data_IF_275770979218
#
_entry.id   IF_275770979218
#
_cell.length_a   1.000
_cell.length_b   1.000
_cell.length_c   1.000
_cell.angle_alpha   90.00
_cell.angle_beta   90.00
_cell.angle_gamma   90.00
#
_symmetry.space_group_name_H-M   'P 1'
#
loop_
_entity.id
_entity.type
_entity.pdbx_description
1 polymer ?
#
# COMPACT_ATOMS: atom_id res chain seq x y z
N UNK A 1 -0.05 -18.20 35.11
CA UNK A 1 -1.34 -17.19 35.39
C UNK A 1 -1.38 -17.29 34.05
N UNK A 2 -2.87 -17.57 33.71
CA UNK A 2 -3.10 -17.80 32.65
C UNK A 2 -4.04 -16.50 31.95
N UNK A 3 -3.68 -15.74 30.72
CA UNK A 3 -4.41 -14.93 30.39
C UNK A 3 -5.51 -15.11 29.57
N UNK A 4 -6.60 -15.03 30.22
CA UNK A 4 -8.16 -15.38 30.15
C UNK A 4 -8.75 -13.89 29.09
N UNK A 5 -8.66 -13.96 27.85
CA UNK A 5 -9.01 -13.11 27.11
C UNK A 5 -8.87 -13.38 25.68
N UNK A 6 -9.52 -14.58 25.12
CA UNK A 6 -9.40 -15.09 23.66
C UNK A 6 -9.44 -13.58 22.67
N UNK A 7 -8.80 -12.75 22.67
CA UNK A 7 -9.12 -12.35 21.61
C UNK A 7 -8.78 -12.86 20.18
N UNK A 8 -9.70 -12.79 19.38
CA UNK A 8 -9.68 -13.51 17.87
C UNK A 8 -8.83 -13.07 17.18
N UNK A 9 -7.82 -13.87 16.52
CA UNK A 9 -6.72 -13.97 15.74
C UNK A 9 -6.80 -13.49 14.49
N UNK A 10 -6.24 -12.34 13.91
CA UNK A 10 -6.56 -11.78 12.36
C UNK A 10 -6.89 -13.01 11.76
N UNK A 11 -6.29 -13.90 11.75
CA UNK A 11 -6.47 -15.51 10.55
C UNK A 11 -8.26 -15.94 10.84
N UNK A 12 -8.74 -15.95 11.83
CA UNK A 12 -9.94 -16.16 11.86
C UNK A 12 -10.70 -15.76 10.45
N UNK A 13 -10.20 -14.21 10.35
CA UNK A 13 -10.59 -13.32 9.60
C UNK A 13 -10.69 -13.51 7.91
N UNK A 14 -9.70 -14.54 7.84
CA UNK A 14 -9.07 -14.48 6.60
C UNK A 14 -9.46 -16.06 5.94
N UNK A 15 -10.83 -16.37 6.44
CA UNK A 15 -10.70 -18.12 6.35
C UNK A 15 -10.68 -18.59 4.50
N UNK A 16 -9.95 -18.88 4.10
CA UNK A 16 -9.55 -19.62 2.96
C UNK A 16 -8.27 -18.75 2.07
N UNK A 17 -7.59 -18.39 3.04
CA UNK A 17 -6.52 -17.83 2.82
C UNK A 17 -5.60 -19.24 2.82
N UNK A 18 -4.33 -19.25 1.59
CA UNK A 18 -3.54 -20.66 1.08
C UNK A 18 -2.47 -20.63 2.14
N UNK A 19 -2.59 -22.04 2.72
CA UNK A 19 -1.78 -22.08 3.93
C UNK A 19 -0.31 -21.97 3.39
N UNK A 20 -0.03 -21.84 2.59
CA UNK A 20 1.92 -21.57 2.37
C UNK A 20 1.95 -19.68 2.90
N UNK A 21 1.09 -18.97 2.12
CA UNK A 21 0.75 -17.47 2.72
C UNK A 21 0.97 -17.46 4.10
N UNK A 22 -0.07 -18.44 4.63
CA UNK A 22 -0.21 -17.41 5.87
C UNK A 22 1.13 -18.21 6.56
N UNK A 23 1.21 -19.57 6.53
CA UNK A 23 2.29 -19.79 7.05
C UNK A 23 3.75 -18.92 7.12
N UNK A 24 3.82 -18.36 5.98
CA UNK A 24 4.94 -17.39 5.46
C UNK A 24 4.80 -15.73 6.25
N UNK A 25 3.51 -15.22 6.13
CA UNK A 25 2.84 -14.34 6.80
C UNK A 25 3.63 -14.50 8.56
N UNK A 26 2.79 -15.18 9.46
CA UNK A 26 3.41 -16.03 10.31
C UNK A 26 5.23 -15.72 10.40
N UNK A 27 5.73 -16.39 9.68
CA UNK A 27 7.38 -16.60 9.87
C UNK A 27 7.95 -15.28 10.21
N UNK A 28 7.70 -14.51 9.04
CA UNK A 28 8.28 -13.17 8.49
C UNK A 28 7.74 -12.04 9.52
N UNK A 29 6.18 -11.81 10.16
CA UNK A 29 6.18 -10.96 11.27
C UNK A 29 6.86 -12.06 12.45
N UNK A 30 7.06 -13.22 12.76
CA UNK A 30 7.42 -13.91 14.19
C UNK A 30 9.32 -13.29 14.10
N UNK A 31 9.88 -13.40 12.91
CA UNK A 31 11.01 -13.44 13.28
C UNK A 31 11.45 -11.87 13.30
N UNK A 32 10.80 -10.66 12.76
CA UNK A 32 10.82 -9.02 13.36
C UNK A 32 10.61 -8.78 14.72
N UNK A 33 9.80 -9.99 15.64
CA UNK A 33 9.21 -9.95 16.77
C UNK A 33 8.02 -9.18 16.62
N UNK A 34 7.07 -8.85 15.76
CA UNK A 34 6.29 -8.01 15.60
C UNK A 34 4.84 -8.14 15.60
N UNK A 35 4.10 -7.91 16.85
CA UNK A 35 2.68 -8.35 17.09
C UNK A 35 1.71 -8.27 16.24
N UNK A 36 1.57 -9.05 15.08
CA UNK A 36 0.64 -8.80 13.59
C UNK A 36 -0.64 -8.86 14.25
N UNK A 37 -1.21 -9.49 15.43
CA UNK A 37 -2.88 -9.71 16.26
C UNK A 37 -2.98 -8.04 16.71
N UNK A 38 -1.84 -7.72 17.47
CA UNK A 38 -2.50 -6.60 18.25
C UNK A 38 -2.09 -5.15 17.02
N UNK A 39 -1.41 -5.02 16.00
CA UNK A 39 -1.82 -4.04 14.99
C UNK A 39 -2.43 -4.03 14.10
N UNK A 40 -3.11 -5.39 13.30
CA UNK A 40 -3.79 -5.30 12.71
C UNK A 40 -5.59 -5.02 13.71
N UNK A 41 -5.73 -5.42 14.71
CA UNK A 41 -6.55 -4.46 15.49
C UNK A 41 -6.96 -3.74 15.63
N UNK A 42 -5.55 -2.45 15.85
CA UNK A 42 -5.59 -0.96 15.70
C UNK A 42 -5.76 -0.53 14.23
N UNK A 43 -5.33 -1.33 13.76
CA UNK A 43 -5.73 -0.66 11.71
C UNK A 43 -6.65 -0.99 11.25
N UNK A 44 -6.45 -2.37 11.18
CA UNK A 44 -7.29 -2.85 10.15
C UNK A 44 -8.65 -3.19 10.54
N UNK A 45 -8.89 -3.73 11.63
CA UNK A 45 -10.05 -3.86 12.12
C UNK A 45 -10.74 -2.53 12.49
N UNK A 46 -10.10 -1.46 12.56
CA UNK A 46 -10.38 -0.14 12.86
C UNK A 46 -10.63 0.78 11.74
N UNK A 47 -10.43 0.19 10.99
CA UNK A 47 -11.15 0.92 9.11
C UNK A 47 -12.53 0.97 9.45
N UNK A 48 -12.87 2.74 9.11
CA UNK A 48 -13.92 3.07 8.81
C UNK A 48 -14.74 2.07 7.61
N UNK A 49 -15.75 1.58 8.28
CA UNK A 49 -16.72 1.00 7.36
C UNK A 49 -16.14 -0.77 7.05
N UNK A 50 -14.90 -1.36 8.17
CA UNK A 50 -14.42 -2.46 7.96
C UNK A 50 -15.20 -3.15 7.98
N UNK A 51 -15.16 -4.38 6.87
CA UNK A 51 -15.92 -5.89 6.71
C UNK A 51 -15.06 -6.98 6.79
N UNK A 52 -15.44 -8.16 7.26
CA UNK A 52 -15.02 -9.11 7.23
C UNK A 52 -15.02 -9.55 5.23
N UNK A 53 -13.94 -10.59 5.41
CA UNK A 53 -14.07 -11.11 3.96
C UNK A 53 -15.20 -12.32 3.62
N UNK A 54 -16.78 -12.06 2.82
CA UNK A 54 -17.40 -13.08 3.20
C UNK A 54 -16.45 -14.40 3.42
N UNK A 55 -16.88 -15.68 3.60
CA UNK A 55 -16.74 -17.13 3.49
C UNK A 55 -16.74 -17.85 2.46
N UNK A 56 -16.13 -17.33 1.86
CA UNK A 56 -16.07 -17.98 0.35
C UNK A 56 -16.74 -19.37 0.42
N UNK A 57 -17.55 -19.69 -0.05
CA UNK A 57 -18.31 -21.14 -0.08
C UNK A 57 -17.26 -21.83 -0.63
N UNK A 58 -16.40 -22.89 0.26
CA UNK A 58 -15.16 -23.33 -0.09
C UNK A 58 -14.38 -23.22 -1.61
N UNK A 59 -13.94 -22.21 -1.58
CA UNK A 59 -13.57 -21.75 -2.65
C UNK A 59 -12.19 -22.00 -3.01
N UNK A 60 -11.83 -22.86 -4.03
CA UNK A 60 -11.35 -23.79 -4.92
C UNK A 60 -10.03 -22.90 -5.33
N UNK A 61 -9.68 -21.59 -5.49
CA UNK A 61 -8.95 -20.55 -5.55
C UNK A 61 -8.97 -19.63 -4.40
N UNK A 62 -7.94 -19.65 -3.46
CA UNK A 62 -7.69 -18.53 -2.64
C UNK A 62 -6.92 -17.48 -2.80
N UNK A 63 -6.24 -17.28 -4.36
CA UNK A 63 -5.89 -15.57 -4.86
C UNK A 63 -6.89 -14.62 -4.16
N UNK A 64 -8.31 -14.15 -4.28
CA UNK A 64 -9.06 -13.67 -3.68
C UNK A 64 -8.75 -13.33 -2.26
N UNK A 65 -8.73 -14.24 -1.85
CA UNK A 65 -8.57 -13.72 -0.04
C UNK A 65 -6.88 -13.50 0.24
N UNK A 66 -5.94 -14.57 -0.09
CA UNK A 66 -4.73 -14.01 -0.39
C UNK A 66 -4.31 -12.56 -0.75
N UNK A 67 -5.00 -11.75 -1.31
CA UNK A 67 -4.74 -10.66 -1.98
C UNK A 67 -5.46 -9.72 -1.35
N UNK A 68 -6.34 -10.06 -0.38
CA UNK A 68 -7.21 -9.35 0.52
C UNK A 68 -6.21 -9.49 1.41
N UNK A 69 -5.55 -10.46 2.09
CA UNK A 69 -4.51 -10.51 3.43
C UNK A 69 -3.44 -9.59 2.97
N UNK A 70 -2.63 -9.74 2.21
CA UNK A 70 -1.57 -8.69 1.34
C UNK A 70 -1.91 -7.03 1.32
N UNK A 71 -2.72 -7.25 0.91
CA UNK A 71 -3.35 -5.80 0.69
C UNK A 71 -3.49 -5.22 2.41
N UNK A 72 -4.20 -5.75 3.22
CA UNK A 72 -4.47 -5.05 4.49
C UNK A 72 -2.95 -5.51 5.06
N UNK A 73 -2.16 -6.23 4.81
CA UNK A 73 -0.42 -5.79 5.06
C UNK A 73 0.17 -4.91 4.79
N UNK A 74 -0.24 -4.09 3.69
CA UNK A 74 0.02 -2.84 3.27
C UNK A 74 -0.10 -1.79 3.51
N UNK A 75 -1.43 -2.23 4.06
CA UNK A 75 -2.37 -0.76 4.84
C UNK A 75 -1.72 -0.71 6.42
N UNK A 76 -1.39 -1.67 6.76
CA UNK A 76 -0.81 -1.81 8.31
C UNK A 76 0.68 -1.20 7.93
N UNK A 77 1.15 -0.95 7.06
CA UNK A 77 2.51 -0.09 6.64
C UNK A 77 2.02 0.95 6.79
N UNK A 78 0.98 2.06 5.87
CA UNK A 78 0.96 3.31 5.51
C UNK A 78 0.00 3.66 6.75
N UNK A 79 -0.72 2.90 7.58
CA UNK A 79 -1.53 3.60 8.85
C UNK A 79 -0.49 3.51 10.08
N UNK A 80 0.69 2.63 10.11
CA UNK A 80 1.97 3.40 10.78
C UNK A 80 2.98 4.97 10.44
N UNK A 81 2.89 4.46 9.31
CA UNK A 81 3.29 5.62 8.80
C UNK A 81 2.78 7.20 8.90
N UNK A 82 1.76 6.74 8.83
CA UNK A 82 0.61 8.38 8.90
C UNK A 82 0.52 8.64 10.62
N UNK A 83 0.47 7.97 11.52
CA UNK A 83 0.47 7.72 13.15
C UNK A 83 2.09 7.85 13.22
N UNK A 84 3.03 7.70 13.14
CA UNK A 84 4.53 8.13 13.58
C UNK A 84 5.09 9.18 13.01
N UNK A 85 4.11 9.59 11.63
CA UNK A 85 4.70 10.57 10.83
C UNK A 85 3.80 11.88 11.99
N UNK A 86 2.76 11.84 12.43
CA UNK A 86 1.74 12.62 13.52
C UNK A 86 2.64 12.44 14.77
N UNK A 87 3.20 11.64 15.18
CA UNK A 87 4.20 11.74 16.55
C UNK A 87 5.37 12.25 16.22
N UNK A 88 6.20 12.45 15.29
CA UNK A 88 7.36 13.22 14.96
C UNK A 88 7.05 14.30 14.81
N UNK A 89 5.90 14.98 14.69
CA UNK A 89 5.63 16.58 14.02
C UNK A 89 5.07 16.35 15.63
N UNK A 90 4.72 15.91 16.68
CA UNK A 90 4.13 16.21 18.03
C UNK A 90 5.34 16.25 19.01
N UNK A 91 6.37 15.26 18.89
CA UNK A 91 7.59 14.93 19.56
C UNK A 91 8.63 15.03 18.81
N UNK A 92 8.86 16.42 17.78
CA UNK A 92 10.20 15.88 17.09
C UNK A 92 11.35 15.73 18.07
N UNK A 93 12.24 14.60 17.59
CA UNK A 93 13.20 14.65 18.34
C UNK A 93 14.28 15.57 18.10
N UNK A 94 15.55 15.72 19.39
CA UNK A 94 16.24 16.81 19.53
C UNK A 94 16.96 17.83 18.30
N UNK A 95 17.12 18.95 18.78
CA UNK A 95 17.63 20.02 17.31
C UNK A 95 17.73 19.56 16.29
N UNK A 96 18.38 18.27 15.66
CA UNK A 96 18.99 17.63 14.56
C UNK A 96 17.83 16.20 13.80
N UNK A 97 16.93 17.11 13.09
CA UNK A 97 16.04 16.34 12.55
C UNK A 97 16.56 16.26 11.03
N UNK A 98 16.31 15.35 10.40
CA UNK A 98 17.12 14.86 9.31
C UNK A 98 15.91 15.63 7.82
N UNK A 99 14.59 14.92 8.50
CA UNK A 99 13.62 15.62 7.74
C UNK A 99 13.16 16.82 7.95
N UNK A 100 12.69 17.73 6.90
CA UNK A 100 12.06 19.16 7.16
C UNK A 100 10.81 18.84 7.98
N UNK A 101 10.19 19.76 8.15
CA UNK A 101 8.75 20.39 9.10
C UNK A 101 7.80 19.79 7.67
N UNK A 102 8.09 20.42 6.73
CA UNK A 102 7.42 19.83 5.45
C UNK A 102 7.05 18.59 4.63
N UNK A 103 8.72 18.29 4.88
CA UNK A 103 8.71 16.91 4.50
C UNK A 103 7.67 15.92 5.27
N UNK A 104 7.71 15.90 6.75
CA UNK A 104 6.77 14.75 7.77
C UNK A 104 5.64 15.71 7.60
N UNK A 105 5.30 16.78 7.54
CA UNK A 105 3.82 17.43 7.27
C UNK A 105 3.30 16.64 6.15
N UNK A 106 3.94 16.84 5.09
CA UNK A 106 3.50 16.30 3.71
C UNK A 106 3.49 14.52 4.05
N UNK A 107 4.27 13.81 4.93
CA UNK A 107 4.17 12.53 4.42
C UNK A 107 3.19 11.82 5.48
N UNK A 108 2.96 12.81 6.49
CA UNK A 108 1.29 12.37 7.19
C UNK A 108 0.70 12.89 6.81
N UNK A 109 0.08 14.14 5.50
CA UNK A 109 -0.74 14.50 5.06
C UNK A 109 -1.06 12.99 4.04
N UNK A 110 0.12 12.71 3.20
CA UNK A 110 -0.08 11.38 2.34
C UNK A 110 -0.61 10.08 2.65
N UNK A 111 0.02 9.58 3.93
CA UNK A 111 -0.19 8.64 4.72
C UNK A 111 -1.60 9.05 4.97
N UNK A 112 -2.52 9.80 5.55
CA UNK A 112 -3.60 10.21 5.61
C UNK A 112 -4.55 9.81 4.81
N UNK A 113 -4.42 10.49 3.80
CA UNK A 113 -4.99 10.28 2.46
C UNK A 113 -5.38 8.76 1.97
N UNK A 114 -4.20 8.25 2.20
CA UNK A 114 -3.78 6.48 1.46
C UNK A 114 -4.50 5.89 2.51
N UNK A 115 -4.68 5.86 3.52
CA UNK A 115 -5.35 5.15 4.70
C UNK A 115 -6.98 5.56 4.23
N UNK A 116 -7.21 6.37 4.02
CA UNK A 116 -8.69 6.91 2.87
C UNK A 116 -9.09 6.12 2.26
N UNK A 117 -8.22 6.37 1.00
CA UNK A 117 -8.22 6.14 -0.17
C UNK A 117 -8.18 4.14 -0.21
N UNK A 118 -7.33 3.56 0.91
CA UNK A 118 -6.71 2.09 0.81
C UNK A 118 -8.04 1.59 1.47
N UNK A 119 -8.14 2.05 2.28
CA UNK A 119 -9.84 1.92 2.94
C UNK A 119 -11.25 1.53 1.79
N UNK A 120 -10.98 2.46 1.56
CA UNK A 120 -12.28 3.03 0.41
C UNK A 120 -12.48 1.42 -0.68
N UNK A 121 -10.87 1.30 -1.65
CA UNK A 121 -10.96 0.33 -1.89
C UNK A 121 -11.14 -0.94 -2.01
N UNK A 122 -10.45 -1.08 -0.38
CA UNK A 122 -10.70 -2.50 0.41
C UNK A 122 -12.47 -2.66 0.26
N UNK A 123 -13.11 -1.66 0.87
CA UNK A 123 -14.97 -1.69 1.13
C UNK A 123 -15.26 -1.91 -0.40
N UNK A 124 -15.04 -1.25 -1.70
CA UNK A 124 -15.56 -1.26 -2.86
C UNK A 124 -14.98 -2.48 -3.38
N UNK A 125 -14.46 -3.49 -3.42
CA UNK A 125 -14.11 -4.41 -3.86
C UNK A 125 -14.78 -5.26 -2.78
N UNK A 126 -14.82 -5.33 -1.51
CA UNK A 126 -15.72 -6.58 -1.25
C UNK A 126 -17.33 -6.17 -1.61
N UNK A 127 -18.01 -4.74 -1.71
CA UNK A 127 -18.95 -4.38 -2.34
C UNK A 127 -19.15 -4.53 -3.92
N UNK A 128 -18.22 -5.39 -4.24
CA UNK A 128 -18.28 -5.47 -5.89
C UNK A 128 -18.40 -4.46 -7.11
N UNK A 129 -17.62 -3.25 -6.34
CA UNK A 129 -17.83 -2.12 -7.45
C UNK A 129 -16.46 -1.96 -8.22
N UNK A 130 -16.48 -2.45 -9.32
CA UNK A 130 -15.30 -2.44 -9.17
C UNK A 130 -14.63 -1.13 -10.25
N UNK A 131 -15.52 0.26 -10.55
CA UNK A 131 -14.99 1.14 -11.43
C UNK A 131 -14.81 2.26 -10.61
N UNK A 132 -15.61 2.32 -9.59
CA UNK A 132 -14.90 3.34 -8.57
C UNK A 132 -13.50 3.02 -7.76
N UNK A 133 -13.48 1.41 -7.39
CA UNK A 133 -12.43 1.04 -7.17
C UNK A 133 -11.25 0.99 -8.11
N UNK A 134 -11.31 1.28 -9.37
CA UNK A 134 -10.36 1.78 -10.24
C UNK A 134 -10.34 2.86 -9.84
N UNK A 135 -10.74 3.72 -10.16
CA UNK A 135 -10.83 5.34 -9.80
C UNK A 135 -9.67 5.50 -9.07
N UNK A 136 -10.16 5.09 -7.45
CA UNK A 136 -9.49 5.40 -6.29
C UNK A 136 -8.21 4.31 -6.27
N UNK A 137 -8.02 3.68 -6.79
CA UNK A 137 -6.65 2.49 -6.98
C UNK A 137 -5.85 3.78 -7.81
N UNK A 138 -6.05 4.36 -9.10
CA UNK A 138 -5.08 5.13 -9.74
C UNK A 138 -4.82 6.31 -8.89
N UNK A 139 -5.79 6.91 -7.86
CA UNK A 139 -5.73 7.82 -6.98
C UNK A 139 -4.09 7.55 -6.27
N UNK A 140 -3.90 5.80 -5.56
CA UNK A 140 -3.17 5.64 -4.71
C UNK A 140 -1.64 5.57 -5.15
N UNK A 141 -1.40 5.19 -6.39
CA UNK A 141 -0.71 5.21 -7.34
C UNK A 141 0.34 6.74 -7.12
N UNK A 142 -0.70 7.51 -7.31
CA UNK A 142 -0.02 8.91 -7.99
C UNK A 142 0.78 9.38 -6.64
N UNK A 143 0.00 8.96 -5.46
CA UNK A 143 -0.20 9.51 -4.17
C UNK A 143 1.19 8.96 -3.23
N UNK A 144 1.51 7.29 -3.87
CA UNK A 144 2.40 6.96 -3.45
C UNK A 144 4.11 7.34 -4.52
N UNK A 145 3.62 7.89 -5.57
CA UNK A 145 4.73 8.80 -5.96
C UNK A 145 5.14 10.21 -5.36
N UNK A 146 4.09 10.38 -5.32
CA UNK A 146 4.54 11.81 -4.53
C UNK A 146 4.65 12.08 -2.82
N UNK A 147 4.88 10.83 -2.12
CA UNK A 147 4.85 10.29 -0.90
C UNK A 147 6.51 10.01 -1.14
N UNK A 148 7.08 9.65 -2.13
CA UNK A 148 8.39 9.22 -2.42
C UNK A 148 9.16 10.25 -2.66
N UNK A 149 8.34 11.55 -3.53
CA UNK A 149 8.98 12.34 -4.22
C UNK A 149 9.04 13.65 -3.11
N UNK A 150 8.64 13.63 -2.20
CA UNK A 150 8.34 14.41 -0.53
C UNK A 150 9.99 13.84 -0.20
N UNK A 151 10.32 12.42 0.16
CA UNK A 151 11.18 11.81 0.75
C UNK A 151 12.27 12.38 -0.34
N UNK A 152 12.79 12.46 -1.64
CA UNK A 152 13.55 12.45 -2.19
C UNK A 152 13.64 14.01 -2.51
N UNK A 153 12.83 15.22 -2.36
CA UNK A 153 13.11 16.46 -2.47
C UNK A 153 12.60 16.97 -2.33
N UNK A 154 13.04 17.97 -0.96
CA UNK A 154 12.77 19.13 -0.12
C UNK A 154 12.24 20.26 -0.56
N UNK A 155 12.29 20.34 -1.72
CA UNK A 155 11.50 21.64 -2.42
C UNK A 155 10.04 21.29 -2.91
N UNK A 156 9.59 19.47 -3.64
CA UNK A 156 8.18 19.59 -3.70
C UNK A 156 7.29 19.31 -2.38
N UNK A 157 8.33 19.21 -1.43
CA UNK A 157 7.37 18.97 0.23
C UNK A 157 7.28 20.58 0.23
N UNK A 158 7.89 21.76 0.25
CA UNK A 158 7.95 22.62 0.57
C UNK A 158 6.64 23.66 -0.54
N UNK A 159 6.59 22.95 -1.50
CA UNK A 159 5.78 23.37 -2.97
C UNK A 159 4.21 22.75 -2.18
N UNK A 160 4.06 21.51 -1.54
CA UNK A 160 3.23 20.73 -1.29
C UNK A 160 2.65 21.23 0.15
N UNK A 161 3.49 21.74 1.19
CA UNK A 161 3.08 22.04 1.99
C UNK A 161 2.91 23.49 2.11
N UNK A 162 3.27 24.33 0.94
CA UNK A 162 2.49 25.83 0.60
C UNK A 162 0.89 25.62 0.15
N UNK A 163 0.97 24.82 -0.28
CA UNK A 163 -1.11 24.86 -0.47
C UNK A 163 -2.01 24.81 0.02
N UNK A 164 -2.81 26.01 0.10
CA UNK A 164 -3.57 26.64 1.20
C UNK A 164 -5.35 26.47 0.09
N UNK A 165 -5.25 26.26 -0.88
CA UNK A 165 -6.37 26.39 -1.69
C UNK A 165 -6.47 24.91 -2.69
N UNK A 166 -8.10 24.55 -3.46
CA UNK A 166 -7.70 23.71 -4.32
C UNK A 166 -7.28 24.10 -5.84
N UNK A 167 -6.99 25.79 -5.82
CA UNK A 167 -6.31 26.05 -7.36
C UNK A 167 -4.97 25.86 -6.93
N UNK A 168 -4.74 26.22 -5.75
CA UNK A 168 -3.04 25.84 -5.34
C UNK A 168 -2.83 24.73 -5.43
N UNK A 169 -3.50 23.78 -4.57
CA UNK A 169 -3.42 22.06 -5.20
C UNK A 169 -3.44 21.98 -6.91
N UNK A 170 -4.67 22.38 -7.45
CA UNK A 170 -4.76 21.84 -8.78
C UNK A 170 -3.17 22.35 -9.96
N UNK A 171 -2.50 23.64 -9.07
CA UNK A 171 -1.10 24.39 -10.08
C UNK A 171 -0.23 23.36 -9.37
N UNK A 172 0.08 22.82 -8.26
CA UNK A 172 1.10 21.88 -7.91
C UNK A 172 0.86 21.08 -8.87
N UNK A 173 -0.05 20.32 -8.40
CA UNK A 173 -0.66 18.58 -8.99
C UNK A 173 0.04 18.76 -10.98
N UNK A 174 -0.49 20.03 -11.16
CA UNK A 174 0.03 20.17 -12.85
C UNK A 174 1.18 20.49 -13.14
N UNK A 175 2.40 20.92 -12.20
CA UNK A 175 3.37 21.19 -11.91
C UNK A 175 4.79 19.83 -11.73
N UNK A 176 4.11 19.12 -10.63
CA UNK A 176 4.63 18.19 -10.02
C UNK A 176 4.58 16.60 -10.21
N UNK A 177 3.56 16.50 -10.79
CA UNK A 177 2.63 15.10 -10.27
C UNK A 177 2.19 14.72 -11.88
N UNK A 178 1.27 15.33 -12.45
CA UNK A 178 0.78 15.03 -13.46
C UNK A 178 1.69 14.45 -15.26
N UNK A 179 1.12 13.53 -15.85
CA UNK A 179 2.34 13.56 -16.88
C UNK A 179 3.52 12.74 -16.29
N UNK A 180 3.44 11.86 -14.78
CA UNK A 180 4.50 10.77 -14.27
C UNK A 180 5.79 11.62 -13.75
N UNK A 181 5.47 13.14 -13.70
CA UNK A 181 7.06 13.27 -13.19
C UNK A 181 7.08 13.08 -11.30
N UNK A 182 6.05 13.15 -10.99
CA UNK A 182 6.30 12.54 -9.55
C UNK A 182 7.75 11.08 -9.62
N UNK A 183 6.88 10.08 -10.21
CA UNK A 183 7.59 9.21 -10.79
C UNK A 183 8.89 9.16 -11.29
N UNK A 184 9.11 9.94 -12.47
CA UNK A 184 10.30 9.97 -13.01
C UNK A 184 11.31 10.70 -11.95
N UNK A 185 10.94 11.70 -11.17
CA UNK A 185 11.88 12.52 -10.47
C UNK A 185 12.62 11.10 -8.87
N UNK A 186 11.31 9.56 -8.69
CA UNK A 186 11.90 8.65 -7.85
C UNK A 186 12.68 7.87 -8.42
N UNK A 187 11.85 7.49 -9.84
CA UNK A 187 12.92 6.29 -10.69
C UNK A 187 14.59 6.85 -10.85
N UNK A 188 14.77 8.16 -11.26
CA UNK A 188 15.82 8.94 -11.17
C UNK A 188 16.41 8.93 -9.73
N UNK A 189 15.75 8.79 -8.92
CA UNK A 189 16.77 9.08 -7.14
C UNK A 189 17.20 7.31 -7.31
N UNK A 190 15.98 6.28 -7.60
CA UNK A 190 15.99 5.04 -7.16
C UNK A 190 17.57 4.25 -7.98
N UNK A 191 17.53 4.79 -9.40
CA UNK A 191 18.58 4.50 -10.28
C UNK A 191 20.19 5.07 -9.89
N UNK A 192 20.42 6.32 -9.42
CA UNK A 192 21.57 6.71 -8.09
C UNK A 192 21.56 5.74 -6.91
N UNK A 193 20.95 4.48 -6.60
CA UNK A 193 21.00 4.06 -5.83
C UNK A 193 21.31 2.44 -6.45
N UNK A 194 21.04 2.21 -7.51
CA UNK A 194 21.66 1.08 -7.99
C UNK A 194 20.33 0.25 -8.80
N UNK A 195 19.11 0.57 -8.28
CA UNK A 195 18.01 -0.09 -8.68
C UNK A 195 17.64 0.53 -9.92
N UNK A 196 17.96 -0.30 -11.34
CA UNK A 196 17.61 -0.19 -12.80
C UNK A 196 16.13 -0.30 -12.81
N UNK A 197 15.54 1.22 -12.93
CA UNK A 197 13.99 1.29 -13.53
C UNK A 197 13.98 2.20 -14.48
N UNK A 198 14.76 2.22 -15.33
CA UNK A 198 14.50 2.99 -16.71
C UNK A 198 12.92 3.23 -17.35
N UNK A 199 12.58 3.97 -17.97
CA UNK A 199 11.38 4.23 -18.85
C UNK A 199 11.18 2.76 -19.60
N UNK A 200 12.05 2.26 -20.01
CA UNK A 200 12.18 0.78 -21.04
C UNK A 200 12.31 -0.98 -20.10
N UNK A 201 12.05 -0.17 -18.68
CA UNK A 201 11.96 -1.42 -17.76
C UNK A 201 10.97 -2.30 -18.16
N UNK A 202 10.82 -3.81 -18.13
CA UNK A 202 9.63 -3.91 -17.95
C UNK A 202 8.28 -3.98 -16.96
N UNK A 203 9.11 -3.55 -15.60
CA UNK A 203 7.92 -2.90 -14.86
C UNK A 203 7.81 -1.74 -15.30
N UNK A 204 8.37 -0.85 -15.88
CA UNK A 204 7.59 0.34 -16.79
C UNK A 204 6.74 0.36 -17.49
N UNK A 205 6.97 -0.59 -17.97
CA UNK A 205 5.85 -1.37 -18.98
C UNK A 205 4.48 -1.77 -18.25
N UNK A 206 4.81 -2.65 -17.73
CA UNK A 206 3.44 -3.47 -16.80
C UNK A 206 2.80 -2.47 -16.42
N UNK A 207 3.51 -1.28 -15.18
CA UNK A 207 3.11 -0.02 -14.57
C UNK A 207 2.16 1.01 -15.74
N UNK A 208 2.56 1.19 -16.93
CA UNK A 208 2.08 1.42 -18.05
C UNK A 208 0.70 1.16 -18.41
N UNK A 209 0.98 -0.30 -18.83
CA UNK A 209 -0.58 -1.27 -19.17
C UNK A 209 -1.56 -1.22 -18.07
N UNK A 210 -1.11 -0.93 -17.01
CA UNK A 210 -2.18 -1.50 -15.80
C UNK A 210 -2.54 -0.02 -15.50
N UNK A 211 -2.06 1.49 -15.49
CA UNK A 211 -2.62 2.53 -15.44
C UNK A 211 -3.19 2.86 -16.65
N UNK A 212 -3.36 2.44 -17.86
CA UNK A 212 -4.16 2.10 -19.10
C UNK A 212 -5.29 1.99 -18.90
N UNK A 213 -5.14 0.26 -18.20
CA UNK A 213 -6.40 -0.34 -17.50
C UNK A 213 -7.31 0.42 -16.78
N UNK A 214 -7.14 0.67 -15.70
CA UNK A 214 -7.25 1.68 -14.80
C UNK A 214 -7.75 2.61 -15.29
N UNK A 215 -7.48 3.49 -16.31
CA UNK A 215 -7.63 4.61 -17.06
C UNK A 215 -9.47 4.42 -17.41
N UNK A 216 -9.38 3.14 -18.07
CA UNK A 216 -10.37 2.73 -19.08
C UNK A 216 -12.03 3.46 -18.03
N UNK A 217 -11.53 3.28 -17.20
CA UNK A 217 -12.79 3.31 -16.00
C UNK A 217 -13.15 4.63 -15.63
N UNK A 218 -12.06 5.67 -16.26
CA UNK A 218 -12.39 6.66 -16.34
C UNK A 218 -13.53 7.48 -17.41
N UNK A 219 -12.87 6.78 -18.97
CA UNK A 219 -13.38 7.20 -20.00
C UNK A 219 -14.28 5.94 -20.51
N UNK A 220 -15.11 5.24 -19.56
CA UNK A 220 -15.99 4.21 -20.15
C UNK A 220 -16.58 4.72 -21.61
N UNK A 221 -15.97 3.59 -22.33
CA UNK A 221 -16.81 3.06 -24.05
C UNK A 221 -18.55 2.96 -23.53
N UNK A 222 -19.28 2.63 -24.50
CA UNK A 222 -20.88 2.48 -24.75
C UNK A 222 -21.25 1.25 -23.60
N UNK A 223 -19.98 0.08 -23.50
CA UNK A 223 -20.33 -0.95 -22.78
C UNK A 223 -20.40 -0.79 -21.27
N UNK A 224 -19.46 0.15 -20.74
CA UNK A 224 -19.14 0.17 -19.40
C UNK A 224 -20.02 -0.13 -18.80
N UNK A 225 -21.47 0.87 -18.85
CA UNK A 225 -22.61 1.00 -17.71
C UNK A 225 -23.44 -0.16 -18.01
N UNK A 226 -23.78 -1.05 -18.36
CA UNK A 226 -24.76 -1.85 -18.92
C UNK A 226 -24.21 -3.60 -18.15
N UNK A 227 -23.03 -3.77 -17.76
CA UNK A 227 -22.45 -4.70 -17.41
C UNK A 227 -22.09 -4.97 -16.22
N UNK A 228 -22.19 -3.79 -15.52
CA UNK A 228 -22.11 -3.45 -13.87
C UNK A 228 -23.45 -3.70 -13.10
N UNK A 229 -24.67 -3.41 -13.76
CA UNK A 229 -26.17 -4.23 -13.23
C UNK A 229 -26.00 -5.80 -13.23
N UNK A 230 -25.78 -6.30 -14.20
CA UNK A 230 -26.29 -7.91 -14.48
C UNK A 230 -24.95 -8.42 -13.95
N UNK A 231 -23.86 -7.80 -13.54
CA UNK A 231 -22.52 -8.94 -12.62
C UNK A 231 -22.80 -8.31 -11.34
N UNK A 232 -23.50 -7.67 -10.66
CA UNK A 232 -23.92 -7.09 -9.23
C UNK A 232 -24.90 -8.04 -8.68
N UNK A 233 -25.39 -8.44 -9.84
CA UNK A 233 -26.57 -10.05 -9.21
C UNK A 233 -25.68 -11.18 -9.16
N UNK A 234 -24.54 -11.54 -9.92
CA UNK A 234 -23.52 -12.81 -9.22
C UNK A 234 -22.56 -12.18 -8.72
N UNK A 235 -22.93 -12.74 -6.76
CA UNK A 235 -22.46 -12.57 -5.57
C UNK A 235 -21.04 -13.54 -6.07
N UNK A 236 -20.09 -13.20 -7.23
CA UNK A 236 -18.88 -13.78 -7.00
C UNK A 236 -18.31 -12.89 -5.90
N UNK A 237 -17.46 -13.78 -5.13
CA UNK A 237 -16.35 -12.90 -3.93
C UNK A 237 -15.12 -12.55 -4.94
N UNK A 238 -15.22 -10.95 -5.25
CA UNK A 238 -14.06 -10.79 -6.24
C UNK A 238 -13.77 -10.65 -7.51
N UNK A 239 -14.44 -10.18 -8.70
CA UNK A 239 -14.14 -10.57 -9.57
C UNK A 239 -13.05 -10.35 -10.31
N UNK A 240 -12.44 -10.65 -11.71
CA UNK A 240 -11.32 -10.21 -11.77
C UNK A 240 -10.52 -8.73 -12.13
N UNK A 241 -11.39 -8.17 -12.26
CA UNK A 241 -11.27 -6.46 -12.26
C UNK A 241 -11.14 -5.71 -10.93
N UNK A 242 -11.59 -6.31 -10.04
CA UNK A 242 -11.55 -6.58 -8.48
C UNK A 242 -10.15 -6.76 -7.78
N UNK A 243 -9.68 -7.86 -8.47
CA UNK A 243 -8.09 -8.46 -8.06
C UNK A 243 -7.72 -7.83 -8.79
N UNK A 244 -7.58 -7.46 -9.73
CA UNK A 244 -6.43 -6.37 -10.38
C UNK A 244 -6.26 -5.19 -9.65
N UNK A 245 -7.87 -4.61 -9.33
CA UNK A 245 -7.24 -3.37 -8.80
C UNK A 245 -7.06 -3.78 -6.93
N UNK A 246 -7.51 -4.51 -6.54
CA UNK A 246 -6.63 -4.82 -5.10
C UNK A 246 -5.06 -4.82 -5.05
N UNK A 247 -4.72 -5.72 -6.30
CA UNK A 247 -3.02 -6.43 -6.64
C UNK A 247 -2.19 -4.98 -6.89
N UNK A 248 -2.80 -4.11 -7.77
CA UNK A 248 -2.59 -2.75 -8.01
C UNK A 248 -2.06 -1.61 -7.05
N UNK A 249 -3.22 -1.91 -6.24
CA UNK A 249 -3.05 -1.02 -5.14
C UNK A 249 -2.13 -1.12 -4.08
N UNK A 250 -1.98 -2.84 -3.91
CA UNK A 250 -1.55 -3.34 -2.90
C UNK A 250 0.45 -3.45 -3.50
N UNK A 251 0.65 -3.81 -4.61
CA UNK A 251 1.79 -3.75 -4.92
C UNK A 251 2.40 -2.13 -5.05
N UNK A 252 1.56 -1.56 -5.40
CA UNK A 252 1.95 0.45 -5.20
C UNK A 252 2.21 0.49 -3.86
N UNK A 253 1.35 0.05 -2.70
CA UNK A 253 1.93 0.23 -1.51
C UNK A 253 2.92 -0.30 -0.53
N UNK A 254 3.48 -1.57 -1.40
CA UNK A 254 4.56 -2.05 -1.01
C UNK A 254 5.96 -1.52 -1.61
N UNK A 255 5.77 -0.73 -2.74
CA UNK A 255 6.93 -0.29 -3.33
C UNK A 255 6.81 1.03 -2.90
N UNK A 256 5.92 1.79 -2.41
CA UNK A 256 6.10 2.58 -1.29
C UNK A 256 7.22 2.27 0.21
N UNK A 257 6.18 1.45 0.87
CA UNK A 257 7.57 0.79 2.03
C UNK A 257 9.15 0.24 1.47
N UNK A 258 9.07 -0.08 0.48
CA UNK A 258 10.67 -0.80 -0.36
C UNK A 258 11.06 0.21 -0.90
N UNK A 259 10.62 1.17 -1.28
CA UNK A 259 11.21 2.49 -1.69
C UNK A 259 11.57 3.46 -0.65
N UNK A 260 11.02 3.74 0.35
CA UNK A 260 11.31 4.68 1.48
C UNK A 260 12.27 3.67 2.14
N UNK A 261 12.78 2.45 2.10
CA UNK A 261 13.84 1.85 3.02
C UNK A 261 15.21 2.50 1.84
N UNK A 262 15.17 2.50 0.70
CA UNK A 262 16.18 2.83 0.16
C UNK A 262 16.40 4.85 -0.08
N UNK A 263 15.25 5.55 -0.19
CA UNK A 263 15.28 6.66 -0.49
C UNK A 263 14.82 7.33 1.12
N UNK A 264 14.54 6.92 2.04
CA UNK A 264 13.69 7.36 3.27
C UNK A 264 15.37 7.37 4.55
N UNK A 265 16.47 7.37 4.03
CA UNK A 265 17.70 7.41 5.06
C UNK A 265 17.27 8.18 6.19
N UNK A 266 16.73 9.43 5.88
CA UNK A 266 16.27 10.41 6.81
C UNK A 266 14.79 9.72 7.65
N UNK A 267 13.89 9.69 6.69
CA UNK A 267 12.92 8.95 7.68
C UNK A 267 13.18 8.22 8.59
N UNK A 268 14.10 7.32 8.31
CA UNK A 268 14.06 6.26 9.06
C UNK A 268 15.61 6.55 10.32
N UNK A 269 16.37 7.67 9.94
CA UNK A 269 16.93 8.34 10.69
C UNK A 269 16.01 9.15 12.01
N UNK A 270 15.04 9.78 11.67
CA UNK A 270 14.27 10.52 12.93
C UNK A 270 13.49 9.31 13.68
N UNK A 271 12.52 8.18 13.04
CA UNK A 271 11.80 7.39 13.56
C UNK A 271 12.40 6.49 14.73
N UNK A 272 13.67 6.36 14.10
CA UNK A 272 14.60 5.94 15.00
C UNK A 272 15.25 6.53 16.44
N UNK A 273 15.11 7.48 16.19
CA UNK A 273 14.91 8.44 17.59
C UNK A 273 14.12 9.14 18.12
N UNK A 274 12.91 8.29 17.92
CA UNK A 274 11.56 8.56 18.49
C UNK A 274 11.01 8.13 19.68
N UNK A 275 11.57 8.61 20.26
CA UNK A 275 11.15 8.15 21.97
C UNK A 275 9.64 7.28 21.87
N UNK A 276 9.32 5.86 22.08
CA UNK A 276 8.07 5.59 21.91
C UNK A 276 6.95 5.83 23.48
N UNK A 277 5.90 6.30 23.39
CA UNK A 277 5.12 7.13 24.35
C UNK A 277 4.57 5.82 24.90
N UNK A 278 3.98 4.80 24.00
CA UNK A 278 3.56 3.31 24.92
C UNK A 278 4.08 1.87 23.54
N UNK A 279 3.96 0.83 24.46
CA UNK A 279 3.84 -0.14 24.21
C UNK A 279 3.38 -0.30 22.16
N UNK A 280 2.07 -0.03 22.39
CA UNK A 280 1.39 0.04 20.87
C UNK A 280 2.77 1.02 19.97
N UNK A 281 3.06 1.96 20.34
CA UNK A 281 3.62 2.47 19.37
C UNK A 281 4.91 2.68 19.45
N UNK A 282 5.86 1.77 20.41
CA UNK A 282 7.18 0.57 20.54
C UNK A 282 6.84 -0.21 19.26
N UNK A 283 5.92 -0.78 19.23
CA UNK A 283 5.26 -1.95 17.65
C UNK A 283 5.27 -1.53 16.49
N UNK A 284 4.88 -0.29 16.49
CA UNK A 284 4.26 0.34 15.33
C UNK A 284 5.59 0.55 14.96
N UNK A 285 6.59 1.55 15.52
CA UNK A 285 7.68 2.44 14.81
C UNK A 285 8.95 0.60 14.19
N UNK A 286 8.89 -0.26 15.54
CA UNK A 286 9.58 -1.47 14.56
C UNK A 286 8.72 -2.00 13.54
N UNK A 287 7.73 -2.01 13.84
CA UNK A 287 7.00 -2.27 12.15
C UNK A 287 7.43 -1.38 11.17
N UNK A 288 7.44 -0.40 11.36
CA UNK A 288 7.65 1.04 10.32
C UNK A 288 9.44 0.75 9.92
N UNK A 289 10.16 0.57 10.58
CA UNK A 289 11.68 0.36 10.21
C UNK A 289 12.37 -1.00 9.95
N UNK A 290 11.03 -2.11 10.15
CA UNK A 290 11.85 -3.69 10.40
C UNK A 290 11.09 -4.05 9.29
N UNK A 291 10.05 -3.43 8.89
CA UNK A 291 8.58 -4.66 8.63
C UNK A 291 8.69 -3.92 6.79
N UNK A 292 9.31 -3.27 6.54
CA UNK A 292 9.99 -3.46 4.62
C UNK A 292 10.60 -4.57 4.04
N UNK A 293 11.15 -5.47 4.72
CA UNK A 293 11.73 -6.50 4.61
C UNK A 293 10.44 -7.84 4.83
N UNK A 294 9.30 -7.07 5.40
CA UNK A 294 8.06 -8.52 5.49
C UNK A 294 7.81 -8.17 3.87
N UNK A 295 7.11 -6.50 3.62
CA UNK A 295 6.92 -6.23 2.47
C UNK A 295 7.05 -6.31 1.20
N UNK A 296 8.69 -6.73 0.98
CA UNK A 296 9.40 -7.04 0.03
C UNK A 296 9.16 -8.38 -0.35
N UNK A 297 9.10 -9.13 0.85
CA UNK A 297 9.31 -10.89 0.45
C UNK A 297 7.78 -11.19 -0.08
N UNK A 298 6.84 -10.39 0.54
CA UNK A 298 5.27 -10.48 -0.11
C UNK A 298 4.67 -10.04 -1.53
N UNK A 299 5.79 -8.95 -1.82
CA UNK A 299 5.87 -8.40 -3.14
C UNK A 299 6.51 -9.47 -3.69
N UNK A 300 7.68 -10.17 -3.40
CA UNK A 300 8.33 -11.24 -4.34
C UNK A 300 6.90 -12.01 -4.62
N UNK A 301 6.04 -13.00 -3.74
CA UNK A 301 5.75 -13.55 -3.61
C UNK A 301 3.88 -13.37 -5.12
N UNK A 302 3.60 -12.13 -4.59
CA UNK A 302 2.72 -11.58 -5.88
C UNK A 302 3.19 -11.47 -7.00
N UNK A 303 4.73 -10.95 -7.09
CA UNK A 303 5.19 -11.48 -8.27
C UNK A 303 5.51 -12.84 -9.27
N UNK A 304 5.74 -13.76 -8.46
CA UNK A 304 6.20 -15.07 -8.78
C UNK A 304 5.05 -15.78 -9.29
N UNK A 305 4.06 -15.68 -8.54
CA UNK A 305 2.82 -16.06 -8.49
C UNK A 305 1.95 -16.20 -9.66
N UNK A 306 2.64 -15.27 -10.42
CA UNK A 306 1.86 -14.76 -11.92
C UNK A 306 2.65 -15.21 -13.16
N UNK A 307 4.11 -15.82 -12.51
CA UNK A 307 4.79 -16.15 -13.44
C UNK A 307 3.89 -17.54 -14.59
N UNK A 308 3.80 -18.69 -15.25
CA UNK A 308 3.32 -19.27 -15.53
C UNK A 308 4.29 -20.31 -15.36
N UNK A 309 4.55 -21.40 -14.72
CA UNK A 309 5.01 -22.71 -14.78
C UNK A 309 6.05 -22.34 -16.32
N UNK A 310 7.17 -22.29 -16.62
CA UNK A 310 8.08 -22.78 -17.23
C UNK A 310 7.85 -23.99 -17.58
N UNK A 311 7.25 -24.51 -19.42
CA UNK A 311 7.41 -25.74 -19.61
C UNK A 311 8.73 -25.93 -19.71
N UNK A 312 9.59 -26.82 -18.65
CA UNK A 312 10.68 -27.48 -18.94
C UNK A 312 10.82 -27.95 -20.62
N UNK A 313 11.60 -26.96 -21.23
CA UNK A 313 11.79 -27.55 -22.21
C UNK A 313 12.46 -29.29 -22.36
N UNK A 314 12.04 -30.23 -22.34
CA UNK A 314 12.50 -31.17 -22.47
C UNK A 314 13.47 -32.02 -23.58
N UNK A 315 14.51 -31.26 -23.57
CA UNK A 315 15.53 -31.78 -24.66
C UNK A 315 15.50 -33.01 -24.95
N UNK A 316 14.85 -33.77 -25.79
CA UNK A 316 15.22 -34.79 -26.69
C UNK A 316 15.67 -34.33 -27.63
#
# INVERSE_FOLDING_TARGET
MMFAGGTESFEARYRGVSPQLLARVRQNWSAQQIDLDALWREAVAAMPGFRDPEPGVAALDSRPVDLLLLFDQGYLWVDALRREAAALIAHPPDAQTALTREQTSGLGALAARLCDDLAAVRLLALAGLATPAMQISRTVSEDVDLALAILVRRKVAAAFDACRTPEDAAAFWRSHVAGGRAFQLVARALYEHGLDRGEDSEYARWRREVLTFLGAAVHGGPGAGMGAAAQAARRAPLGSALQECLYFATVRVQELSAYAIVLGASLRADLGRLAPQSPAQAARLRFLLRGGDILIDQMRWLTEADEPPRRSAALH
#
